data_IF_866199589923
#
_entry.id   IF_866199589923
#
_cell.length_a   1.000
_cell.length_b   1.000
_cell.length_c   1.000
_cell.angle_alpha   90.00
_cell.angle_beta   90.00
_cell.angle_gamma   90.00
#
_symmetry.space_group_name_H-M   'P 1'
#
loop_
_entity.id
_entity.type
_entity.pdbx_description
1 polymer ?
#
# COMPACT_ATOMS: atom_id res chain seq x y z
N UNK A 1 5.17 -5.00 -16.39
CA UNK A 1 6.74 -5.13 -16.10
C UNK A 1 6.40 -5.68 -14.58
N UNK A 2 6.62 -7.17 -14.18
CA UNK A 2 6.18 -7.81 -12.69
C UNK A 2 7.56 -7.88 -11.78
N UNK A 3 7.77 -7.28 -10.60
CA UNK A 3 9.16 -7.19 -10.07
C UNK A 3 8.59 -7.93 -8.55
N UNK A 4 9.19 -8.96 -8.20
CA UNK A 4 9.46 -8.81 -6.68
C UNK A 4 10.42 -9.45 -5.56
N UNK A 5 10.23 -8.71 -5.27
CA UNK A 5 11.80 -8.70 -4.02
C UNK A 5 11.81 -8.73 -2.61
N UNK A 6 12.84 -9.02 -1.97
CA UNK A 6 12.77 -9.07 -0.74
C UNK A 6 13.82 -7.62 -0.45
N UNK A 7 14.03 -7.07 0.79
CA UNK A 7 15.12 -6.40 1.36
C UNK A 7 15.46 -6.45 2.69
N UNK A 8 16.49 -6.51 3.03
CA UNK A 8 16.68 -6.27 4.82
C UNK A 8 17.03 -5.56 5.04
N UNK A 9 16.48 -4.02 4.76
CA UNK A 9 16.44 -2.26 4.98
C UNK A 9 17.75 -2.12 4.20
N UNK A 10 18.56 -2.61 3.14
CA UNK A 10 19.29 -1.79 2.15
C UNK A 10 18.74 -0.68 1.78
N UNK A 11 17.77 -0.88 1.68
CA UNK A 11 16.73 0.35 0.61
C UNK A 11 15.69 0.46 1.45
N UNK A 12 14.68 1.56 1.22
CA UNK A 12 13.29 1.97 1.90
C UNK A 12 12.32 1.80 1.00
N UNK A 13 11.19 1.93 1.19
CA UNK A 13 9.77 2.73 0.40
C UNK A 13 10.61 3.93 -0.18
N UNK A 14 10.57 4.56 0.24
CA UNK A 14 10.81 6.47 -0.53
C UNK A 14 12.44 5.82 -1.36
N UNK A 15 13.27 5.20 -2.00
CA UNK A 15 14.34 4.40 -2.30
C UNK A 15 13.31 4.02 -3.57
N UNK A 16 12.31 3.27 -3.43
CA UNK A 16 11.45 2.00 -4.96
C UNK A 16 11.34 3.12 -5.16
N UNK A 17 10.44 4.51 -4.55
CA UNK A 17 10.07 5.64 -5.41
C UNK A 17 10.83 6.51 -6.22
N UNK A 18 11.68 6.92 -5.73
CA UNK A 18 12.52 7.65 -6.53
C UNK A 18 13.47 6.69 -7.57
N UNK A 19 13.38 5.26 -7.48
CA UNK A 19 13.73 4.30 -8.12
C UNK A 19 12.73 4.17 -9.59
N UNK A 20 11.94 4.11 -8.81
CA UNK A 20 10.70 4.10 -10.02
C UNK A 20 10.15 5.46 -11.00
N UNK A 21 10.53 6.82 -10.07
CA UNK A 21 10.07 7.95 -11.38
C UNK A 21 11.64 8.20 -11.75
N UNK A 22 12.57 7.74 -11.47
CA UNK A 22 14.06 7.66 -12.56
C UNK A 22 13.58 7.06 -13.71
N UNK A 23 12.65 5.82 -13.83
CA UNK A 23 12.33 5.33 -15.13
C UNK A 23 10.70 6.21 -15.77
N UNK A 24 9.69 6.43 -14.45
CA UNK A 24 8.68 6.56 -15.16
C UNK A 24 8.92 7.93 -16.02
N UNK A 25 9.77 9.08 -15.48
CA UNK A 25 9.52 10.12 -15.43
C UNK A 25 8.64 11.14 -14.43
N UNK A 26 8.18 12.39 -14.49
CA UNK A 26 7.44 12.85 -13.85
C UNK A 26 6.47 12.04 -13.52
N UNK A 27 5.55 12.37 -12.92
CA UNK A 27 4.26 11.61 -12.01
C UNK A 27 3.45 11.93 -11.07
N UNK A 28 1.89 11.45 -10.74
CA UNK A 28 1.40 11.93 -9.51
C UNK A 28 2.06 10.41 -8.76
N UNK A 29 2.24 10.96 -7.92
CA UNK A 29 2.01 9.82 -6.60
C UNK A 29 1.40 9.35 -5.41
N UNK A 30 0.48 8.53 -4.91
CA UNK A 30 0.13 8.26 -4.01
C UNK A 30 0.97 7.29 -3.33
N UNK A 31 0.52 7.47 -1.44
CA UNK A 31 1.25 6.25 -0.66
C UNK A 31 -0.04 6.45 0.29
N UNK A 32 0.47 5.05 0.58
CA UNK A 32 -0.25 4.29 2.00
C UNK A 32 0.67 4.20 2.58
N UNK A 33 0.45 4.32 3.74
CA UNK A 33 1.43 3.67 4.57
C UNK A 33 1.07 3.54 5.97
N UNK A 34 1.22 2.46 7.06
CA UNK A 34 0.58 2.80 8.66
C UNK A 34 1.78 3.79 9.26
N UNK A 35 2.76 3.82 9.07
CA UNK A 35 3.77 5.46 9.78
C UNK A 35 4.66 5.89 8.62
N UNK A 36 5.51 7.27 8.76
CA UNK A 36 6.37 8.22 8.32
C UNK A 36 7.28 8.18 9.23
N UNK A 37 8.65 8.27 8.93
CA UNK A 37 10.35 8.96 8.97
C UNK A 37 10.54 9.67 8.36
N UNK A 38 9.67 10.89 8.23
CA UNK A 38 10.30 12.25 7.76
C UNK A 38 10.90 13.23 8.89
N UNK A 39 11.71 12.70 9.93
CA UNK A 39 12.20 13.61 10.84
C UNK A 39 13.65 14.10 10.55
N UNK A 40 13.95 13.17 9.60
CA UNK A 40 15.02 13.63 9.00
C UNK A 40 14.59 15.07 7.77
N UNK A 41 15.13 15.83 8.19
CA UNK A 41 14.41 17.35 7.30
C UNK A 41 15.02 17.41 5.87
N UNK A 42 16.42 16.29 6.01
CA UNK A 42 16.94 16.22 4.46
C UNK A 42 16.19 14.58 3.78
N UNK A 43 15.42 14.16 4.42
CA UNK A 43 14.42 13.09 3.78
C UNK A 43 13.06 14.35 3.17
N UNK A 44 12.39 14.32 3.96
CA UNK A 44 11.36 15.26 3.78
C UNK A 44 11.24 16.26 2.60
N UNK A 45 12.70 17.27 2.58
CA UNK A 45 13.56 17.75 1.62
C UNK A 45 14.06 16.95 0.57
N UNK A 46 14.86 16.22 0.40
CA UNK A 46 14.86 15.29 -0.74
C UNK A 46 13.52 14.78 -1.30
N UNK A 47 12.31 14.47 -0.70
CA UNK A 47 10.96 14.09 -1.12
C UNK A 47 10.71 15.18 -1.77
N UNK A 48 10.41 15.86 -0.99
CA UNK A 48 9.78 17.57 -1.80
C UNK A 48 10.23 17.65 -2.89
N UNK A 49 11.40 17.57 -3.22
CA UNK A 49 12.47 18.17 -4.55
C UNK A 49 12.92 17.39 -5.48
N UNK A 50 11.92 16.10 -5.13
CA UNK A 50 12.17 15.24 -6.07
C UNK A 50 11.02 15.68 -7.11
N UNK A 51 11.61 16.71 -8.34
CA UNK A 51 10.75 17.01 -9.20
C UNK A 51 10.38 16.40 -10.54
N UNK A 52 10.71 15.00 -10.19
CA UNK A 52 9.27 14.62 -11.08
C UNK A 52 7.99 14.36 -10.00
N UNK A 53 7.61 14.72 -8.90
CA UNK A 53 6.56 14.62 -8.19
C UNK A 53 5.46 15.63 -8.85
N UNK A 54 4.22 15.06 -9.72
CA UNK A 54 3.02 16.36 -9.85
C UNK A 54 2.43 16.51 -9.31
N UNK A 55 2.25 15.73 -8.35
CA UNK A 55 1.06 15.93 -7.38
C UNK A 55 1.26 15.15 -6.15
N UNK A 56 0.78 14.69 -4.95
CA UNK A 56 1.42 13.93 -3.71
C UNK A 56 -0.16 13.34 -2.69
N UNK A 57 -0.54 12.62 -2.85
CA UNK A 57 -1.42 12.24 -1.96
C UNK A 57 -1.27 11.19 -1.03
N UNK A 58 -1.61 11.40 0.30
CA UNK A 58 -1.16 10.54 1.63
C UNK A 58 -2.41 9.62 2.26
N UNK A 59 -2.65 8.64 2.35
CA UNK A 59 -3.57 7.17 2.89
C UNK A 59 -2.59 7.19 4.62
N UNK A 60 -3.26 7.51 5.87
CA UNK A 60 -2.35 7.20 6.81
C UNK A 60 -3.21 6.51 8.16
N UNK A 61 -2.58 5.49 8.87
CA UNK A 61 -3.02 5.52 9.53
C UNK A 61 -3.67 6.03 10.96
N UNK A 62 -4.67 6.15 11.32
CA UNK A 62 -4.73 7.03 13.12
C UNK A 62 -4.49 7.09 14.11
N UNK A 63 -3.29 6.26 14.13
CA UNK A 63 -2.54 6.14 15.32
C UNK A 63 -1.52 6.84 15.00
N UNK A 64 -1.02 7.27 16.29
CA UNK A 64 0.79 8.09 16.22
C UNK A 64 1.88 6.99 17.03
N UNK A 65 2.83 6.58 16.32
CA UNK A 65 3.76 6.07 17.25
C UNK A 65 4.93 6.94 17.63
N UNK A 66 5.06 6.50 18.87
CA UNK A 66 6.63 7.64 19.23
C UNK A 66 7.80 7.34 18.79
N UNK A 67 8.21 8.78 18.49
CA UNK A 67 9.49 8.27 17.26
C UNK A 67 9.25 8.08 15.84
N UNK A 68 8.13 8.36 15.38
CA UNK A 68 7.19 8.28 13.79
C UNK A 68 6.88 9.63 13.91
N UNK A 69 6.86 9.97 12.75
CA UNK A 69 6.30 11.39 11.82
C UNK A 69 4.96 11.23 11.81
N UNK A 70 3.61 11.92 12.66
CA UNK A 70 2.38 11.67 12.61
C UNK A 70 1.75 11.91 11.46
N UNK A 71 0.56 11.65 11.31
CA UNK A 71 -0.38 12.27 10.17
C UNK A 71 -0.31 14.16 10.04
N UNK A 72 -0.54 14.37 11.33
CA UNK A 72 0.14 16.10 11.82
C UNK A 72 0.74 16.50 11.29
N UNK A 73 2.30 15.75 11.25
CA UNK A 73 3.25 16.12 11.07
C UNK A 73 3.11 16.24 9.63
N UNK A 74 3.01 14.95 8.46
CA UNK A 74 2.84 14.79 7.05
C UNK A 74 1.94 16.04 6.77
N UNK A 75 0.76 16.53 7.25
CA UNK A 75 -0.35 17.47 7.08
C UNK A 75 0.33 18.96 7.19
N UNK A 76 1.46 19.13 7.75
CA UNK A 76 2.18 20.30 7.82
C UNK A 76 2.97 20.74 6.80
N UNK A 77 3.68 19.59 6.19
CA UNK A 77 4.97 19.10 5.36
C UNK A 77 3.66 19.35 3.80
N UNK A 78 2.76 18.40 3.39
CA UNK A 78 2.02 18.72 2.39
C UNK A 78 0.64 19.16 2.20
N UNK A 79 0.24 19.83 2.98
CA UNK A 79 -0.66 20.54 3.24
C UNK A 79 -2.12 19.41 4.16
N UNK A 80 -3.12 19.99 4.65
CA UNK A 80 -3.91 18.97 4.95
C UNK A 80 -4.90 18.25 3.91
N UNK A 81 -5.64 19.28 2.76
CA UNK A 81 -5.79 18.32 1.46
C UNK A 81 -5.09 17.42 0.51
N UNK A 82 -3.66 17.50 0.96
CA UNK A 82 -3.18 16.16 0.44
C UNK A 82 -2.95 15.15 1.68
N UNK A 83 -3.67 14.67 2.54
CA UNK A 83 -4.03 13.28 3.18
C UNK A 83 -5.06 13.17 4.12
N UNK A 84 -5.23 11.83 3.72
CA UNK A 84 -7.06 11.20 4.58
C UNK A 84 -6.54 10.44 5.91
N UNK A 85 -6.62 10.22 6.78
CA UNK A 85 -6.47 9.24 8.21
C UNK A 85 -7.56 8.47 8.17
N UNK A 86 -8.03 7.23 8.59
CA UNK A 86 -8.04 5.96 8.77
C UNK A 86 -7.42 4.66 9.37
N UNK A 87 -8.18 3.82 10.07
CA UNK A 87 -7.82 2.54 10.21
C UNK A 87 -6.92 1.20 8.95
N UNK A 88 -5.90 1.59 9.11
CA UNK A 88 -5.32 1.05 7.82
C UNK A 88 -4.22 0.17 8.06
N UNK A 89 -3.67 -1.14 7.85
CA UNK A 89 -2.51 -1.52 7.48
C UNK A 89 -1.58 -2.04 6.35
N UNK A 90 -2.48 -1.31 4.96
CA UNK A 90 -2.25 -1.36 3.73
C UNK A 90 -1.19 -0.49 3.44
N UNK A 91 -0.13 -0.88 2.71
CA UNK A 91 1.26 -0.19 2.47
C UNK A 91 1.44 0.17 0.83
N UNK A 92 1.48 0.73 -0.03
CA UNK A 92 1.56 0.94 -1.41
C UNK A 92 2.12 2.42 -1.92
N UNK A 93 2.59 2.12 -3.00
CA UNK A 93 2.91 3.73 -3.38
C UNK A 93 2.07 3.11 -5.20
N UNK A 94 1.47 4.57 -5.50
CA UNK A 94 1.47 4.53 -6.91
C UNK A 94 1.98 5.60 -7.40
N UNK A 95 2.29 5.30 -8.78
CA UNK A 95 3.17 6.13 -9.74
C UNK A 95 2.46 6.55 -11.04
N UNK A 96 1.85 7.46 -11.17
CA UNK A 96 0.99 7.09 -12.30
C UNK A 96 1.31 8.69 -13.32
N UNK A 97 1.62 8.71 -14.45
CA UNK A 97 1.65 9.73 -15.83
C UNK A 97 0.81 8.92 -17.04
N UNK A 98 0.99 9.85 -17.82
CA UNK A 98 0.71 9.43 -19.63
C UNK A 98 0.59 7.96 -20.06
N UNK A 99 1.84 7.73 -19.69
CA UNK A 99 2.55 6.25 -19.65
C UNK A 99 2.83 5.55 -19.12
N UNK A 100 2.20 5.56 -17.56
CA UNK A 100 2.91 4.38 -16.89
C UNK A 100 1.89 4.22 -15.54
N UNK A 101 1.49 2.75 -15.18
CA UNK A 101 0.52 3.18 -14.00
C UNK A 101 1.29 2.04 -13.43
N UNK A 102 2.19 2.38 -12.66
CA UNK A 102 3.01 1.76 -11.53
C UNK A 102 2.01 1.59 -10.32
N UNK A 103 2.55 0.38 -9.92
CA UNK A 103 1.67 0.00 -8.47
C UNK A 103 2.84 -0.79 -7.29
N UNK A 104 2.80 -0.30 -6.65
CA UNK A 104 4.04 -0.86 -5.46
C UNK A 104 3.35 -1.25 -4.03
N UNK A 105 2.93 -2.78 -3.86
CA UNK A 105 2.85 -3.29 -2.45
C UNK A 105 3.65 -3.72 -1.89
N UNK A 106 3.74 -3.31 -0.61
CA UNK A 106 4.96 -3.74 0.19
C UNK A 106 4.43 -3.84 1.71
N UNK A 107 5.40 -4.36 2.25
CA UNK A 107 5.52 -4.47 4.08
C UNK A 107 6.05 -3.30 4.56
N UNK A 108 6.95 -2.75 3.84
CA UNK A 108 7.80 -1.50 4.29
C UNK A 108 6.67 -0.21 4.67
N UNK A 109 7.29 0.50 6.32
CA UNK A 109 6.60 1.85 6.01
C UNK A 109 7.48 2.67 5.15
N UNK A 110 6.72 3.74 4.84
CA UNK A 110 7.77 4.85 4.52
C UNK A 110 8.71 5.88 5.84
N UNK A 111 9.25 4.75 6.44
CA UNK A 111 10.46 5.21 7.08
C UNK A 111 11.96 4.05 7.00
N UNK A 112 12.96 4.41 8.00
CA UNK A 112 14.06 3.03 8.14
C UNK A 112 13.37 1.94 8.46
N UNK A 113 13.29 1.02 8.04
CA UNK A 113 13.05 -0.45 7.99
C UNK A 113 14.30 -1.78 8.43
N UNK A 114 14.87 -1.27 9.04
CA UNK A 114 16.67 -2.63 8.97
C UNK A 114 15.48 -3.86 9.24
N UNK A 115 15.01 -4.39 8.44
CA UNK A 115 13.77 -5.66 8.92
C UNK A 115 14.36 -5.94 7.31
N UNK A 116 13.92 -7.21 7.62
CA UNK A 116 13.22 -8.50 5.92
C UNK A 116 11.88 -7.62 5.85
N UNK A 117 11.68 -7.15 4.52
CA UNK A 117 10.51 -6.72 4.58
C UNK A 117 10.16 -7.18 2.63
N UNK A 118 8.88 -7.12 1.90
CA UNK A 118 8.72 -7.63 0.76
C UNK A 118 8.15 -6.53 0.02
N UNK A 119 8.56 -6.49 -1.27
CA UNK A 119 7.75 -5.54 -2.22
C UNK A 119 7.64 -6.22 -3.53
N UNK A 120 6.13 -5.80 -4.35
CA UNK A 120 5.77 -6.16 -5.10
C UNK A 120 5.61 -4.94 -5.91
N UNK A 121 6.05 -4.74 -7.31
CA UNK A 121 5.98 -3.60 -8.35
C UNK A 121 5.55 -3.87 -9.95
N UNK A 122 4.74 -3.47 -10.41
CA UNK A 122 3.88 -3.65 -11.35
C UNK A 122 3.35 -2.47 -11.95
N UNK A 123 3.81 -2.56 -13.67
CA UNK A 123 3.25 -1.17 -14.22
C UNK A 123 1.62 -2.47 -14.99
N UNK A 124 0.61 -1.87 -14.41
CA UNK A 124 -0.31 -2.52 -14.80
C UNK A 124 -1.66 -1.94 -14.52
N UNK A 125 -2.33 -1.23 -15.73
CA UNK A 125 -3.28 -0.13 -15.15
C UNK A 125 -4.73 -0.64 -14.49
N UNK A 126 -5.14 -2.05 -14.37
CA UNK A 126 -6.62 -2.65 -13.88
C UNK A 126 -6.40 -2.34 -12.47
N UNK A 127 -5.30 -2.85 -11.81
CA UNK A 127 -4.18 -2.68 -10.54
C UNK A 127 -4.02 -1.61 -9.70
N UNK A 128 -3.87 -0.68 -10.67
CA UNK A 128 -3.86 0.58 -10.59
C UNK A 128 -4.99 1.29 -10.47
N UNK A 129 -6.09 1.52 -11.13
CA UNK A 129 -7.29 1.67 -11.11
C UNK A 129 -8.01 1.29 -9.80
N UNK A 130 -7.74 -0.32 -9.49
CA UNK A 130 -8.56 -0.53 -8.01
C UNK A 130 -7.99 0.05 -7.00
N UNK A 131 -6.53 0.60 -6.64
CA UNK A 131 -6.09 1.44 -5.35
C UNK A 131 -6.11 2.75 -5.85
N UNK A 132 -6.08 3.40 -6.91
CA UNK A 132 -6.65 4.83 -7.26
C UNK A 132 -8.21 4.87 -7.21
N UNK A 133 -9.34 4.18 -7.54
CA UNK A 133 -10.59 4.39 -7.21
C UNK A 133 -10.74 4.41 -5.81
N UNK A 134 -9.89 3.12 -4.83
CA UNK A 134 -9.85 3.32 -3.09
C UNK A 134 -9.44 4.64 -2.74
N UNK A 135 -8.56 4.96 -3.18
CA UNK A 135 -7.97 6.28 -2.70
C UNK A 135 -8.95 7.32 -2.71
N UNK A 136 -9.49 7.25 -3.66
CA UNK A 136 -10.34 8.66 -4.55
C UNK A 136 -11.83 8.31 -3.47
N UNK A 137 -12.21 7.49 -3.05
CA UNK A 137 -13.34 7.19 -2.15
C UNK A 137 -12.69 7.62 -0.64
N UNK A 138 -11.52 7.36 -0.40
CA UNK A 138 -11.54 8.06 0.88
C UNK A 138 -11.56 9.67 1.04
N UNK A 139 -10.75 9.96 0.11
CA UNK A 139 -10.72 11.24 -0.30
C UNK A 139 -12.06 12.47 0.01
N UNK A 140 -13.00 11.64 -1.03
CA UNK A 140 -14.27 11.95 -1.05
C UNK A 140 -14.86 11.88 0.02
N UNK A 141 -15.15 10.96 0.85
CA UNK A 141 -15.76 10.76 2.19
C UNK A 141 -15.25 10.48 3.15
N UNK A 142 -13.20 11.28 3.68
CA UNK A 142 -12.90 11.50 4.72
C UNK A 142 -12.73 12.84 4.69
N UNK A 143 -12.55 13.49 5.76
CA UNK A 143 -11.81 15.21 5.91
C UNK A 143 -10.83 15.01 5.86
N UNK A 144 -10.64 16.57 5.38
CA UNK A 144 -8.94 16.61 4.71
C UNK A 144 -7.89 16.65 6.43
N UNK A 145 -6.60 16.41 6.53
CA UNK A 145 -5.78 16.60 7.31
C UNK A 145 -6.20 15.22 8.51
N UNK A 146 -5.25 15.19 9.79
CA UNK A 146 -5.37 14.44 10.38
C UNK A 146 -6.50 14.62 11.84
N UNK A 147 -7.55 14.02 11.54
CA UNK A 147 -8.74 14.43 12.23
C UNK A 147 -9.07 13.09 13.42
N UNK A 148 -8.19 12.50 13.15
CA UNK A 148 -8.18 11.15 14.61
C UNK A 148 -9.47 10.35 14.56
N UNK A 149 -9.89 10.73 13.20
CA UNK A 149 -11.36 9.57 12.71
C UNK A 149 -10.34 8.39 12.72
N UNK A 150 -11.13 7.04 12.72
CA UNK A 150 -11.25 5.75 13.28
C UNK A 150 -11.98 5.04 12.28
N UNK A 151 -12.83 5.67 11.76
CA UNK A 151 -14.19 5.05 10.96
C UNK A 151 -13.61 4.44 9.70
N UNK A 152 -13.84 3.24 9.72
CA UNK A 152 -13.47 2.41 7.74
C UNK A 152 -14.96 3.26 7.23
N UNK A 153 -14.42 3.58 6.15
CA UNK A 153 -15.92 3.75 5.31
C UNK A 153 -16.62 3.00 4.97
N UNK A 154 -17.78 3.10 5.16
CA UNK A 154 -19.31 2.41 5.44
C UNK A 154 -19.33 1.70 3.84
N UNK A 155 -18.95 2.73 2.69
CA UNK A 155 -19.75 2.70 1.50
C UNK A 155 -18.67 2.94 0.34
N UNK A 156 -17.20 2.16 0.35
CA UNK A 156 -16.69 1.73 -0.43
C UNK A 156 -17.16 1.14 -2.01
N UNK A 157 -17.07 1.81 -3.08
CA UNK A 157 -17.60 1.14 -4.37
C UNK A 157 -17.22 0.21 -4.64
N UNK A 158 -16.25 -0.85 -3.96
CA UNK A 158 -15.96 -1.79 -4.19
C UNK A 158 -16.68 -3.35 -4.33
N UNK A 159 -16.12 -4.43 -5.39
CA UNK A 159 -16.98 -5.39 -5.10
C UNK A 159 -16.50 -6.25 -3.77
N UNK A 160 -17.67 -6.72 -2.87
CA UNK A 160 -17.27 -7.27 -1.67
C UNK A 160 -17.17 -8.65 -1.87
N UNK A 161 -15.90 -9.21 -0.98
CA UNK A 161 -15.90 -10.55 -0.94
C UNK A 161 -16.45 -11.03 0.20
N UNK A 162 -17.30 -11.67 0.16
CA UNK A 162 -18.49 -13.02 1.18
C UNK A 162 -16.98 -13.71 1.62
N UNK A 163 -17.02 -13.58 2.72
CA UNK A 163 -15.75 -14.69 3.65
C UNK A 163 -16.71 -15.99 4.09
N UNK A 164 -17.95 -16.04 4.19
CA UNK A 164 -18.80 -17.40 4.61
C UNK A 164 -19.03 -18.25 3.41
N UNK A 165 -18.61 -17.72 2.28
CA UNK A 165 -18.39 -18.89 1.00
C UNK A 165 -18.38 -19.84 1.13
N UNK A 166 -19.53 -20.93 1.53
CA UNK A 166 -18.95 -22.70 1.81
C UNK A 166 -18.47 -22.78 0.61
N UNK A 167 -16.91 -23.30 0.48
CA UNK A 167 -16.53 -24.20 -0.36
C UNK A 167 -16.68 -25.85 -0.88
N UNK A 168 -17.41 -25.91 -1.38
CA UNK A 168 -17.48 -27.76 -1.56
C UNK A 168 -16.34 -28.54 -2.35
N UNK A 169 -15.40 -29.00 -1.64
CA UNK A 169 -14.59 -29.86 -1.84
C UNK A 169 -15.20 -30.94 -2.42
N UNK A 170 -15.11 -31.06 -3.89
CA UNK A 170 -15.33 -32.05 -4.99
C UNK A 170 -15.12 -33.19 -4.27
N UNK A 171 -16.02 -34.62 -4.44
CA UNK A 171 -15.68 -35.81 -3.60
C UNK A 171 -14.44 -36.35 -4.19
N UNK A 172 -13.77 -37.05 -3.27
CA UNK A 172 -12.39 -37.77 -3.74
C UNK A 172 -12.90 -38.56 -5.06
N UNK A 173 -12.21 -38.53 -5.57
CA UNK A 173 -12.00 -39.57 -7.32
C UNK A 173 -10.78 -40.33 -6.78
N UNK A 174 -11.26 -41.69 -6.34
CA UNK A 174 -10.28 -42.49 -5.80
C UNK A 174 -10.51 -43.36 -7.21
N UNK A 175 -9.22 -43.47 -7.83
CA UNK A 175 -9.06 -44.50 -9.20
C UNK A 175 -7.71 -45.52 -8.79
N UNK A 176 -8.56 -46.63 -8.93
CA UNK A 176 -7.26 -47.74 -8.64
C UNK A 176 -7.88 -48.52 -7.79
N UNK A 177 -7.63 -50.11 -7.81
CA UNK A 177 -8.37 -51.32 -6.98
C UNK A 177 -7.67 -51.57 -5.87
N UNK A 178 -8.17 -51.07 -4.62
CA UNK A 178 -8.01 -51.26 -3.19
C UNK A 178 -7.79 -52.58 -2.55
N UNK A 179 -6.98 -53.17 -2.35
CA UNK A 179 -6.25 -54.11 -1.47
C UNK A 179 -4.96 -53.83 -0.60
N UNK A 180 -4.84 -54.19 0.77
CA UNK A 180 -5.89 -54.91 1.73
C UNK A 180 -6.07 -54.80 3.01
N UNK A 181 -6.98 -54.90 4.14
CA UNK A 181 -6.68 -55.30 5.78
C UNK A 181 -7.93 -56.18 6.08
N UNK A 182 -7.72 -57.39 6.04
CA UNK A 182 -8.39 -58.48 6.94
C UNK A 182 -8.46 -58.41 8.19
N UNK A 183 -9.61 -58.21 8.80
CA UNK A 183 -10.15 -58.16 10.95
C UNK A 183 -9.10 -58.97 11.01
N UNK A 184 -8.59 -58.45 12.22
CA UNK A 184 -7.96 -59.72 13.34
C UNK A 184 -9.00 -59.86 14.35
N UNK A 185 -9.36 -60.84 15.23
CA UNK A 185 -10.06 -61.45 15.66
C UNK A 185 -9.93 -61.01 17.09
#
# INVERSE_FOLDING_TARGET
MDVVGLTFGQFSLLDLIEAGLEVTGPADVTISTWSAGFYDVEAAQRFAQLGAIRSIRFVMDSSAKRGQATPVDVAGLFGAESIRVFRTHAKFALLRNESWDVVITTSMNLNLNPRCEQFEMTDDTDRADLFSGFVDELFRELPEGATGDRTVPEHLAFPDVDPQRSYRVGGRVATGPWRRGAPRE
#
